data_IF_037429555330
#
_entry.id   IF_037429555330
#
_cell.length_a   1.000
_cell.length_b   1.000
_cell.length_c   1.000
_cell.angle_alpha   90.00
_cell.angle_beta   90.00
_cell.angle_gamma   90.00
#
_symmetry.space_group_name_H-M   'P 1'
#
loop_
_entity.id
_entity.type
_entity.pdbx_description
1 polymer ?
#
# COMPACT_ATOMS: atom_id res chain seq x y z
N UNK A 1 16.91 22.74 5.94
CA UNK A 1 15.81 22.15 5.65
C UNK A 1 15.27 22.16 7.36
N UNK A 2 13.58 22.17 7.60
CA UNK A 2 13.11 22.05 8.60
C UNK A 2 12.71 21.22 9.17
N UNK A 3 12.28 20.57 10.24
CA UNK A 3 12.35 19.67 11.08
C UNK A 3 10.43 18.65 10.16
N UNK A 4 9.89 19.94 10.54
CA UNK A 4 8.83 20.10 10.21
C UNK A 4 7.98 21.31 9.64
N UNK A 5 7.21 20.95 8.66
CA UNK A 5 6.26 22.20 7.98
C UNK A 5 5.20 22.22 7.93
N UNK A 6 4.07 22.98 8.43
CA UNK A 6 2.42 22.78 8.53
C UNK A 6 2.03 23.65 7.01
N UNK A 7 1.21 22.47 6.36
CA UNK A 7 0.54 23.19 4.82
C UNK A 7 -0.71 24.14 5.61
N UNK A 8 -0.75 24.84 5.45
CA UNK A 8 -1.87 26.27 5.73
C UNK A 8 -2.47 26.23 4.74
N UNK A 9 -2.23 25.71 3.41
CA UNK A 9 -3.38 26.44 2.46
C UNK A 9 -3.83 25.86 1.21
N UNK A 10 -4.98 25.52 0.61
CA UNK A 10 -5.54 24.87 -0.42
C UNK A 10 -4.96 24.21 -1.18
N UNK A 11 -3.75 25.26 -1.85
CA UNK A 11 -2.74 24.89 -2.66
C UNK A 11 -1.52 23.87 -2.43
N UNK A 12 -1.11 24.03 -1.53
CA UNK A 12 -0.20 23.16 -0.60
C UNK A 12 -1.17 21.78 -1.06
N UNK A 13 -2.36 21.77 -0.07
CA UNK A 13 -2.78 20.82 0.20
C UNK A 13 -3.21 19.88 -1.30
N UNK A 14 -3.43 20.48 -2.47
CA UNK A 14 -3.42 20.16 -3.63
C UNK A 14 -2.68 19.35 -4.61
N UNK A 15 -1.40 20.07 -3.96
CA UNK A 15 0.01 19.87 -4.53
C UNK A 15 0.63 18.26 -3.81
N UNK A 16 0.12 18.56 -2.75
CA UNK A 16 0.69 17.24 -1.92
C UNK A 16 -0.60 16.09 -2.21
N UNK A 17 -1.89 16.02 -2.77
CA UNK A 17 -2.66 15.23 -3.11
C UNK A 17 -2.32 14.41 -4.38
N UNK A 18 -1.22 14.03 -4.68
CA UNK A 18 -0.60 13.33 -5.90
C UNK A 18 0.21 12.23 -5.08
N UNK A 19 0.86 11.45 -5.68
CA UNK A 19 1.48 10.05 -5.29
C UNK A 19 2.88 10.63 -5.36
N UNK A 20 2.86 10.72 -6.62
CA UNK A 20 4.40 10.95 -7.19
C UNK A 20 4.88 12.21 -6.51
N UNK A 21 4.62 12.83 -6.47
CA UNK A 21 4.78 14.41 -5.57
C UNK A 21 5.03 14.49 -3.96
N UNK A 22 4.63 13.44 -3.47
CA UNK A 22 4.76 12.84 -2.37
C UNK A 22 6.02 12.42 -2.32
N UNK A 23 6.22 11.08 -3.13
CA UNK A 23 7.51 10.55 -3.52
C UNK A 23 8.64 11.10 -3.86
N UNK A 24 9.00 12.24 -4.72
CA UNK A 24 9.56 13.38 -5.17
C UNK A 24 10.15 13.99 -3.74
N UNK A 25 9.27 14.42 -3.05
CA UNK A 25 9.66 14.94 -1.77
C UNK A 25 10.31 14.19 -0.94
N UNK A 26 9.35 13.01 -0.73
CA UNK A 26 10.74 11.92 0.33
C UNK A 26 11.80 11.49 -0.50
N UNK A 27 12.53 11.47 -1.25
CA UNK A 27 13.60 11.40 -2.01
C UNK A 27 14.39 12.66 -1.77
N UNK A 28 13.86 13.84 -1.85
CA UNK A 28 14.48 15.17 -1.77
C UNK A 28 14.42 15.44 -0.14
N UNK A 29 14.26 14.89 0.63
CA UNK A 29 14.59 14.87 2.12
C UNK A 29 15.96 14.65 2.40
N UNK A 30 16.69 13.94 2.24
CA UNK A 30 18.13 13.08 2.38
C UNK A 30 18.94 14.51 2.33
N UNK A 31 18.95 14.16 0.42
CA UNK A 31 19.95 14.98 0.14
C UNK A 31 19.09 16.70 -1.38
N UNK A 32 19.97 16.65 -1.50
CA UNK A 32 19.45 17.78 -2.91
C UNK A 32 19.80 16.64 -4.35
N UNK A 33 18.59 17.13 -5.28
CA UNK A 33 18.82 16.43 -6.24
C UNK A 33 18.12 16.92 -7.92
N UNK A 34 19.28 16.81 -8.51
CA UNK A 34 18.60 17.59 -10.07
C UNK A 34 17.19 16.45 -10.24
N UNK A 35 15.96 17.68 -11.39
CA UNK A 35 15.20 16.59 -12.04
C UNK A 35 16.20 15.34 -12.69
N UNK A 36 16.96 15.35 -13.22
CA UNK A 36 17.47 14.33 -14.18
C UNK A 36 18.12 13.07 -12.71
N UNK A 37 18.32 13.11 -11.80
CA UNK A 37 19.29 12.23 -10.91
C UNK A 37 17.51 12.21 -10.71
N UNK A 38 16.89 12.63 -10.24
CA UNK A 38 15.38 12.08 -9.68
C UNK A 38 14.29 11.39 -10.81
N UNK A 39 14.69 11.44 -11.76
CA UNK A 39 14.50 10.67 -12.81
C UNK A 39 14.69 9.13 -13.02
N UNK A 40 15.98 9.47 -13.41
CA UNK A 40 17.04 8.10 -13.18
C UNK A 40 16.66 7.28 -12.11
N UNK A 41 16.56 7.99 -10.44
CA UNK A 41 15.68 7.01 -9.23
C UNK A 41 14.69 6.65 -9.21
N UNK A 42 13.62 6.82 -9.95
CA UNK A 42 12.39 6.84 -9.84
C UNK A 42 11.80 6.11 -10.94
N UNK A 43 13.08 5.90 -12.21
CA UNK A 43 12.66 5.36 -13.54
C UNK A 43 11.87 5.71 -14.41
N UNK A 44 11.28 7.30 -14.46
CA UNK A 44 10.43 8.19 -14.71
C UNK A 44 11.03 9.14 -15.91
N UNK A 45 10.09 9.27 -17.25
CA UNK A 45 10.83 10.21 -18.18
C UNK A 45 11.03 11.41 -17.72
N UNK A 46 12.44 12.33 -17.64
CA UNK A 46 12.46 13.73 -17.07
C UNK A 46 11.58 15.15 -16.97
N UNK A 47 10.76 14.88 -18.34
CA UNK A 47 10.08 15.99 -18.05
C UNK A 47 8.89 15.88 -17.73
N UNK A 48 8.33 14.34 -17.04
CA UNK A 48 7.39 14.66 -16.41
C UNK A 48 7.93 14.86 -14.68
N UNK A 49 9.13 14.21 -14.38
CA UNK A 49 9.57 15.10 -13.31
C UNK A 49 9.58 16.26 -13.59
N UNK A 50 10.05 17.12 -14.53
CA UNK A 50 10.43 18.60 -14.38
C UNK A 50 8.88 19.40 -13.79
N UNK A 51 7.74 18.86 -14.16
CA UNK A 51 6.39 19.14 -14.44
C UNK A 51 6.12 19.14 -12.93
N UNK A 52 6.18 18.14 -11.89
CA UNK A 52 6.28 17.77 -10.52
C UNK A 52 6.73 18.71 -9.61
N UNK A 53 7.97 18.63 -10.05
CA UNK A 53 8.95 19.50 -9.29
C UNK A 53 8.74 21.28 -9.28
N UNK A 54 8.67 21.39 -10.48
CA UNK A 54 8.22 22.97 -11.10
C UNK A 54 6.23 23.32 -9.76
N UNK A 55 5.65 22.34 -10.30
CA UNK A 55 4.29 22.68 -9.07
C UNK A 55 4.53 22.59 -7.27
N UNK A 56 5.45 21.55 -7.15
CA UNK A 56 5.59 21.71 -5.47
C UNK A 56 6.85 22.86 -5.47
N UNK A 57 7.53 23.51 -6.56
CA UNK A 57 8.51 24.90 -5.98
C UNK A 57 7.57 25.59 -6.06
N UNK A 58 6.07 26.04 -6.51
CA UNK A 58 5.73 27.47 -7.00
C UNK A 58 4.94 27.44 -6.05
N UNK A 59 4.30 26.17 -5.47
CA UNK A 59 3.47 26.19 -3.86
C UNK A 59 5.01 26.54 -2.11
N UNK A 60 5.73 26.46 -2.68
CA UNK A 60 6.83 26.64 -1.69
C UNK A 60 7.20 25.39 -1.01
N UNK A 61 6.68 23.87 -1.65
CA UNK A 61 7.23 22.43 -0.58
C UNK A 61 8.60 21.94 -1.30
N UNK A 62 8.95 22.48 -2.38
CA UNK A 62 10.62 22.36 -2.37
C UNK A 62 11.39 24.01 -2.74
N UNK A 63 12.60 23.88 -2.68
CA UNK A 63 13.55 24.82 -3.00
C UNK A 63 14.38 24.57 -3.84
N UNK A 64 15.15 25.80 -4.85
CA UNK A 64 16.47 25.46 -5.74
C UNK A 64 17.37 25.99 -4.49
N UNK A 65 18.20 25.13 -3.95
CA UNK A 65 19.28 25.38 -2.82
C UNK A 65 20.78 25.43 -3.72
N UNK A 66 21.14 25.11 -4.90
CA UNK A 66 21.85 24.74 -5.31
C UNK A 66 22.18 25.23 -6.95
N UNK A 67 22.71 25.80 -7.92
CA UNK A 67 23.00 25.32 -9.29
C UNK A 67 24.27 25.23 -9.57
N UNK A 68 24.94 24.79 -10.38
CA UNK A 68 26.20 23.89 -10.17
C UNK A 68 26.16 23.77 -12.10
N UNK A 69 27.46 24.35 -12.63
CA UNK A 69 27.66 24.33 -14.03
C UNK A 69 28.96 23.12 -14.31
N UNK A 70 28.13 21.98 -15.04
CA UNK A 70 28.71 20.72 -15.46
C UNK A 70 28.53 20.59 -16.82
N UNK A 71 30.38 20.59 -17.41
CA UNK A 71 29.94 20.11 -19.07
C UNK A 71 29.22 21.29 -19.65
N UNK A 72 29.34 22.77 -19.48
CA UNK A 72 28.37 23.54 -20.03
C UNK A 72 27.03 23.63 -20.10
N UNK A 73 26.63 22.20 -19.16
CA UNK A 73 24.97 22.56 -18.88
C UNK A 73 24.95 22.89 -16.96
N UNK A 74 23.70 24.12 -17.12
CA UNK A 74 24.03 24.50 -15.71
C UNK A 74 22.57 23.40 -15.05
N UNK A 75 22.97 22.71 -14.31
CA UNK A 75 22.18 21.51 -13.01
C UNK A 75 21.37 22.55 -12.10
N UNK A 76 20.30 22.38 -11.88
CA UNK A 76 19.16 22.73 -10.49
C UNK A 76 19.43 21.90 -9.48
N UNK A 77 19.74 22.10 -8.44
CA UNK A 77 19.50 20.85 -7.23
C UNK A 77 18.23 21.94 -6.35
N UNK A 78 17.25 20.70 -6.43
CA UNK A 78 16.07 21.27 -5.78
C UNK A 78 16.69 19.94 -4.11
N UNK A 79 15.72 21.05 -2.74
CA UNK A 79 15.54 20.06 -2.24
C UNK A 79 13.91 20.49 -1.17
N UNK A 80 13.70 19.32 -0.66
CA UNK A 80 12.58 19.24 0.26
C UNK A 80 12.58 20.30 1.18
N UNK A 81 11.43 21.23 1.75
CA UNK A 81 11.70 22.08 2.64
C UNK A 81 11.66 21.69 3.95
N UNK A 82 11.01 20.72 4.17
CA UNK A 82 11.04 19.67 5.90
C UNK A 82 11.00 18.65 5.84
N UNK A 83 11.45 18.08 6.45
CA UNK A 83 11.42 16.58 6.54
C UNK A 83 10.28 16.10 7.16
N UNK A 84 9.06 16.78 7.83
CA UNK A 84 7.75 15.78 7.82
C UNK A 84 7.07 16.99 7.36
N UNK A 85 5.94 16.71 7.19
CA UNK A 85 4.95 17.35 6.62
C UNK A 85 3.48 17.60 7.10
N UNK A 86 2.82 18.14 7.46
CA UNK A 86 1.35 18.32 8.58
C UNK A 86 0.72 18.76 7.60
N UNK A 87 -0.67 18.69 7.89
CA UNK A 87 -1.35 19.31 7.29
C UNK A 87 -2.52 19.93 8.01
N UNK A 88 -2.48 21.51 8.32
CA UNK A 88 -3.33 22.24 9.38
C UNK A 88 -4.39 21.86 9.71
N UNK A 89 -5.26 21.77 10.79
CA UNK A 89 -6.10 21.35 11.66
C UNK A 89 -7.25 22.18 10.50
N UNK A 90 -6.43 23.59 10.78
CA UNK A 90 -7.52 24.66 9.74
C UNK A 90 -8.22 24.42 8.57
N UNK A 91 -7.27 23.49 7.79
CA UNK A 91 -8.16 23.39 6.39
C UNK A 91 -9.08 22.41 6.32
N UNK A 92 -9.15 21.45 7.45
CA UNK A 92 -10.57 21.02 7.56
C UNK A 92 -11.91 21.73 8.22
N UNK A 93 -12.19 22.99 8.45
CA UNK A 93 -13.07 24.07 9.11
C UNK A 93 -13.99 23.76 8.04
N UNK A 94 -15.05 24.24 8.14
CA UNK A 94 -16.34 23.78 7.21
C UNK A 94 -16.25 24.18 6.18
N UNK A 95 -15.57 25.40 5.92
CA UNK A 95 -15.55 26.56 4.77
C UNK A 95 -14.48 25.82 3.26
N UNK A 96 -13.55 24.66 3.91
CA UNK A 96 -12.62 24.17 3.15
C UNK A 96 -13.03 22.96 3.50
N UNK A 97 -13.75 22.32 3.79
CA UNK A 97 -14.05 20.56 3.91
C UNK A 97 -14.24 20.11 2.11
N UNK A 98 -15.04 20.62 1.85
CA UNK A 98 -15.42 19.58 0.46
C UNK A 98 -13.63 19.97 -0.39
N UNK A 99 -13.11 20.89 -0.28
CA UNK A 99 -11.68 21.11 -1.31
C UNK A 99 -10.85 20.06 -0.47
N UNK A 100 -10.48 19.92 0.66
CA UNK A 100 -9.80 19.22 1.25
C UNK A 100 -10.04 17.74 1.27
N UNK A 101 -11.56 16.57 1.47
CA UNK A 101 -12.01 15.96 0.57
C UNK A 101 -11.71 15.59 -0.54
N UNK A 102 -11.66 16.55 -1.55
CA UNK A 102 -11.51 16.06 -2.83
C UNK A 102 -9.80 15.94 -3.19
N UNK A 103 -9.02 16.45 -2.30
CA UNK A 103 -7.91 16.45 -2.09
C UNK A 103 -7.11 14.56 -1.55
N UNK A 104 -8.22 13.93 -0.50
CA UNK A 104 -7.57 12.54 0.14
C UNK A 104 -8.34 11.86 -1.07
N UNK A 105 -9.93 12.51 -1.55
CA UNK A 105 -10.40 11.31 -2.65
C UNK A 105 -9.23 11.28 -3.82
N UNK A 106 -8.42 12.01 -4.45
CA UNK A 106 -8.08 11.94 -4.93
C UNK A 106 -6.73 11.45 -4.96
N UNK A 107 -5.85 11.10 -3.89
CA UNK A 107 -4.83 10.17 -3.57
C UNK A 107 -5.32 8.39 -3.19
N UNK A 108 -6.85 8.44 -2.67
CA UNK A 108 -7.15 7.24 -2.81
C UNK A 108 -7.79 7.10 -4.44
N UNK A 109 -7.94 7.34 -5.11
CA UNK A 109 -8.37 6.74 -6.55
C UNK A 109 -6.76 6.55 -7.06
N UNK A 110 -6.02 7.34 -6.64
CA UNK A 110 -4.36 7.24 -7.32
C UNK A 110 -3.89 5.83 -6.95
N UNK A 111 -4.31 5.04 -5.48
CA UNK A 111 -3.89 3.89 -4.86
C UNK A 111 -5.02 3.07 -5.82
N UNK A 112 -6.05 3.27 -5.34
CA UNK A 112 -7.11 2.06 -6.06
C UNK A 112 -6.60 1.82 -7.61
N UNK A 113 -6.34 3.22 -7.94
CA UNK A 113 -6.19 2.66 -9.70
C UNK A 113 -5.07 2.15 -10.14
N UNK A 114 -4.05 2.49 -9.44
CA UNK A 114 -2.73 1.82 -9.16
C UNK A 114 -2.15 -0.26 -8.92
N UNK A 115 -3.34 -0.11 -7.76
CA UNK A 115 -3.81 -1.49 -7.48
C UNK A 115 -4.55 -2.16 -8.30
N UNK A 116 -5.34 -1.52 -8.66
CA UNK A 116 -6.14 -2.69 -9.98
C UNK A 116 -5.29 -2.60 -11.03
N UNK A 117 -4.31 -1.98 -11.77
CA UNK A 117 -3.64 -1.77 -12.62
C UNK A 117 -2.04 -3.20 -12.46
N UNK A 118 -2.37 -2.96 -11.17
CA UNK A 118 -0.83 -4.07 -10.78
C UNK A 118 -1.91 -5.93 -10.59
N UNK A 119 -3.42 -5.71 -10.19
CA UNK A 119 -4.11 -6.51 -10.14
C UNK A 119 -4.64 -7.17 -11.86
N UNK A 120 -4.79 -6.33 -12.32
CA UNK A 120 -4.95 -6.84 -13.98
C UNK A 120 -3.90 -7.22 -14.67
N UNK A 121 -2.60 -6.57 -14.21
CA UNK A 121 -1.08 -7.26 -14.87
C UNK A 121 -1.27 -8.52 -14.25
N UNK A 122 -1.25 -8.96 -12.69
CA UNK A 122 -0.73 -10.11 -11.70
C UNK A 122 -1.91 -11.11 -12.84
N UNK A 123 -3.22 -10.78 -13.08
CA UNK A 123 -4.04 -11.79 -13.56
C UNK A 123 -3.49 -12.44 -14.98
N UNK A 124 -2.82 -11.86 -15.65
CA UNK A 124 -2.17 -12.49 -17.31
C UNK A 124 -1.25 -13.10 -16.77
N UNK A 125 -0.40 -13.10 -15.82
CA UNK A 125 0.73 -14.02 -15.58
C UNK A 125 0.26 -15.43 -15.53
N UNK A 126 1.11 -15.94 -16.08
CA UNK A 126 1.12 -17.47 -16.38
C UNK A 126 1.86 -18.33 -14.70
N UNK A 127 2.93 -17.60 -14.76
CA UNK A 127 3.75 -18.27 -13.90
C UNK A 127 3.33 -18.45 -12.35
N UNK A 128 2.93 -17.12 -11.72
CA UNK A 128 2.40 -17.29 -10.02
C UNK A 128 1.73 -15.71 -10.14
N UNK A 129 0.23 -15.89 -10.49
CA UNK A 129 -0.97 -14.91 -10.69
C UNK A 129 -1.20 -14.92 -9.19
N UNK A 130 -1.00 -13.49 -8.66
CA UNK A 130 -1.65 -13.10 -7.42
C UNK A 130 0.04 -12.70 -6.67
N UNK A 131 1.18 -12.91 -7.60
CA UNK A 131 2.51 -12.59 -6.55
C UNK A 131 2.65 -11.18 -6.26
N UNK A 132 2.81 -11.40 -4.92
CA UNK A 132 2.68 -9.55 -4.34
C UNK A 132 1.74 -8.37 -4.09
N UNK A 133 0.48 -9.24 -4.40
CA UNK A 133 -0.83 -8.40 -3.97
C UNK A 133 -1.18 -8.94 -3.05
N UNK A 134 -1.40 -8.05 -2.27
CA UNK A 134 -2.08 -8.13 -0.71
C UNK A 134 -3.09 -6.67 -0.64
N UNK A 135 -4.49 -7.23 -0.10
CA UNK A 135 -5.57 -6.66 0.08
C UNK A 135 -6.46 -7.07 1.14
N UNK A 136 -6.40 -6.68 2.61
CA UNK A 136 -6.53 -6.61 3.56
C UNK A 136 -7.69 -5.80 4.16
N UNK A 137 -8.61 -6.51 4.09
CA UNK A 137 -9.07 -6.21 5.39
C UNK A 137 -9.75 -6.80 6.67
N UNK A 138 -9.46 -5.85 8.18
CA UNK A 138 -9.28 -6.25 9.71
C UNK A 138 -10.24 -5.45 10.25
N UNK A 139 -11.16 -6.08 10.96
CA UNK A 139 -11.80 -5.39 11.96
C UNK A 139 -11.21 -5.39 13.42
N UNK A 140 -10.84 -4.34 13.59
CA UNK A 140 -9.95 -3.79 15.21
C UNK A 140 -10.21 -3.52 16.54
N UNK A 141 -10.45 -3.54 17.51
CA UNK A 141 -11.05 -3.13 18.87
C UNK A 141 -9.94 -2.77 19.29
N UNK A 142 -9.45 -1.43 19.49
CA UNK A 142 -8.88 -0.42 20.07
C UNK A 142 -8.71 0.89 20.25
N UNK A 143 -8.70 1.68 21.18
CA UNK A 143 -8.69 3.11 21.42
C UNK A 143 -8.00 3.78 20.70
N UNK A 144 -8.15 4.78 20.10
CA UNK A 144 -7.43 6.19 19.56
C UNK A 144 -5.86 6.31 20.09
N UNK A 145 -5.32 6.14 20.89
CA UNK A 145 -4.19 5.69 21.68
C UNK A 145 -3.20 4.67 21.18
N UNK A 146 -3.96 3.86 21.12
CA UNK A 146 -3.92 2.40 20.63
C UNK A 146 -3.63 2.19 18.99
N UNK A 147 -4.47 2.89 18.34
CA UNK A 147 -4.42 3.24 16.86
C UNK A 147 -2.80 3.60 16.77
N UNK A 148 -2.95 5.06 17.41
CA UNK A 148 -1.03 5.81 17.11
C UNK A 148 -0.57 5.13 17.20
N UNK A 149 -0.34 3.95 18.32
CA UNK A 149 0.51 3.72 18.53
C UNK A 149 1.33 2.31 17.88
N UNK A 150 0.06 1.83 17.21
CA UNK A 150 -0.02 0.50 16.30
C UNK A 150 0.49 0.99 14.66
N UNK A 151 0.27 2.58 14.68
CA UNK A 151 1.09 3.02 13.69
C UNK A 151 2.20 3.56 13.66
N UNK A 152 2.27 3.89 15.01
CA UNK A 152 4.32 4.07 14.88
C UNK A 152 4.87 2.67 14.83
N UNK A 153 4.63 1.60 15.46
CA UNK A 153 5.12 0.36 15.23
C UNK A 153 4.84 -0.16 14.05
N UNK A 154 4.04 0.02 12.70
CA UNK A 154 4.45 0.00 11.34
C UNK A 154 5.13 0.48 10.74
N UNK A 155 5.38 1.91 11.03
CA UNK A 155 6.35 2.77 10.19
C UNK A 155 7.57 2.63 10.56
N UNK A 156 7.78 2.02 12.04
CA UNK A 156 9.14 1.26 12.62
C UNK A 156 9.85 0.49 11.94
N UNK A 157 8.70 -0.93 11.37
CA UNK A 157 8.61 -2.13 10.79
C UNK A 157 9.09 -1.47 9.44
N UNK A 158 8.81 -0.62 8.40
CA UNK A 158 8.80 0.12 7.33
C UNK A 158 10.07 0.28 6.91
N UNK A 159 11.29 1.37 8.10
CA UNK A 159 12.29 1.45 7.92
C UNK A 159 13.00 1.05 7.36
N UNK A 160 13.73 -1.00 7.63
CA UNK A 160 13.95 -1.68 6.90
C UNK A 160 14.09 -1.30 5.22
N UNK A 161 12.66 -0.98 4.70
CA UNK A 161 12.46 -1.10 3.32
C UNK A 161 12.10 0.30 2.41
N UNK A 162 12.25 1.56 3.22
CA UNK A 162 12.68 2.43 2.56
C UNK A 162 13.18 2.51 1.44
N UNK A 163 14.28 1.77 0.94
CA UNK A 163 15.51 1.98 0.36
C UNK A 163 15.78 1.20 -0.82
N UNK A 164 16.13 1.00 -1.40
CA UNK A 164 16.19 -0.24 -2.72
C UNK A 164 17.73 -0.69 -2.11
N UNK A 165 17.56 -1.61 -1.96
CA UNK A 165 18.71 -2.83 -1.30
C UNK A 165 19.62 -3.46 -2.20
N UNK A 166 19.43 -3.71 -3.62
CA UNK A 166 19.76 -3.95 -4.42
C UNK A 166 20.34 -5.82 -4.74
N UNK A 167 19.18 -6.56 -3.56
CA UNK A 167 19.17 -8.19 -3.63
C UNK A 167 18.36 -8.49 -4.87
N UNK A 168 18.54 -9.72 -4.78
CA UNK A 168 17.83 -10.45 -6.20
C UNK A 168 16.08 -10.39 -6.07
N UNK A 169 15.42 -10.00 -6.69
CA UNK A 169 14.13 -10.77 -6.23
C UNK A 169 13.04 -9.14 -5.91
N UNK A 170 13.98 -8.11 -5.15
CA UNK A 170 13.69 -6.82 -4.88
C UNK A 170 12.90 -6.06 -5.97
N UNK A 171 11.52 -5.63 -5.69
CA UNK A 171 10.63 -4.62 -6.15
C UNK A 171 9.86 -3.56 -5.31
N UNK A 172 9.67 -2.67 -5.79
CA UNK A 172 8.87 -1.64 -5.24
C UNK A 172 7.81 -2.02 -4.63
N UNK A 173 7.25 -1.92 -3.51
CA UNK A 173 6.01 -2.01 -2.97
C UNK A 173 5.06 -0.70 -2.72
N UNK A 174 4.01 -0.62 -3.16
CA UNK A 174 3.13 0.71 -2.68
C UNK A 174 2.25 -0.04 -1.39
N UNK A 175 2.78 0.62 -0.37
CA UNK A 175 1.97 0.32 1.24
C UNK A 175 0.96 1.19 1.07
N UNK A 176 -0.57 0.84 1.30
CA UNK A 176 -1.53 1.79 1.32
C UNK A 176 -2.38 1.49 2.33
N UNK A 177 -2.17 2.15 4.00
CA UNK A 177 -3.03 1.79 5.02
C UNK A 177 -4.12 3.02 5.48
N UNK A 178 -5.83 2.22 5.63
CA UNK A 178 -6.88 3.26 5.70
C UNK A 178 -7.21 2.43 6.94
N UNK A 179 -7.27 3.45 8.07
CA UNK A 179 -7.72 3.46 9.49
C UNK A 179 -8.77 4.65 9.87
N UNK A 180 -10.19 4.21 10.36
CA UNK A 180 -10.86 4.76 10.66
C UNK A 180 -11.89 4.06 11.65
N UNK A 181 -12.20 4.57 12.40
CA UNK A 181 -13.66 4.45 13.28
C UNK A 181 -14.78 4.35 12.49
N UNK A 182 -15.35 3.09 12.75
CA UNK A 182 -16.55 2.09 11.72
C UNK A 182 -18.08 2.96 12.03
N UNK A 183 -18.45 3.84 11.76
CA UNK A 183 -19.33 4.56 12.15
C UNK A 183 -20.77 3.97 11.49
N UNK A 184 -20.42 3.44 10.30
CA UNK A 184 -21.63 3.06 9.78
C UNK A 184 -21.98 1.66 9.39
N UNK A 185 -23.07 0.65 10.38
CA UNK A 185 -22.87 -0.82 10.00
C UNK A 185 -23.40 -1.07 8.83
N UNK A 186 -23.65 0.11 7.66
CA UNK A 186 -24.21 -0.05 6.40
C UNK A 186 -23.53 0.31 5.35
N UNK A 187 -21.66 0.09 5.16
CA UNK A 187 -21.26 -0.06 4.08
C UNK A 187 -21.58 -1.14 3.32
N UNK A 188 -22.72 -1.01 2.49
CA UNK A 188 -23.12 -2.38 1.37
C UNK A 188 -21.56 -2.54 0.87
N UNK A 189 -21.32 -3.84 1.27
CA UNK A 189 -20.36 -4.47 0.53
C UNK A 189 -21.25 -5.44 -0.48
N UNK A 190 -21.15 -5.37 -1.81
CA UNK A 190 -21.81 -5.99 -2.54
C UNK A 190 -22.51 -7.24 -2.17
N UNK A 191 -23.57 -7.71 -2.41
CA UNK A 191 -23.98 -8.67 -1.40
C UNK A 191 -23.18 -10.07 -0.83
N UNK A 192 -22.76 -10.20 -2.92
CA UNK A 192 -21.60 -11.28 -3.17
C UNK A 192 -21.02 -11.04 -2.11
N UNK A 193 -19.98 -10.38 -1.29
CA UNK A 193 -19.12 -10.20 -0.14
C UNK A 193 -19.46 -10.72 1.08
N UNK A 194 -20.91 -10.28 1.45
CA UNK A 194 -21.54 -11.13 2.48
C UNK A 194 -21.76 -12.13 3.02
N UNK A 195 -22.02 -13.03 2.34
CA UNK A 195 -22.42 -14.45 2.72
C UNK A 195 -21.37 -14.91 3.73
N UNK A 196 -22.19 -15.09 4.98
CA UNK A 196 -21.44 -15.92 5.81
C UNK A 196 -20.34 -15.50 6.82
N UNK A 197 -20.27 -13.58 6.80
CA UNK A 197 -19.51 -13.11 8.49
C UNK A 197 -20.41 -13.74 9.67
N UNK A 198 -20.11 -14.63 10.36
CA UNK A 198 -20.88 -14.65 11.52
C UNK A 198 -20.37 -14.00 12.73
N UNK A 199 -20.70 -13.02 13.50
CA UNK A 199 -19.91 -12.21 14.11
C UNK A 199 -19.71 -12.80 15.34
N UNK A 200 -19.47 -13.76 15.36
CA UNK A 200 -18.63 -14.57 16.80
C UNK A 200 -17.22 -15.74 16.47
N UNK A 201 -15.89 -14.43 16.61
CA UNK A 201 -14.92 -15.30 17.22
C UNK A 201 -13.44 -14.81 16.79
N UNK A 202 -12.64 -14.05 17.46
CA UNK A 202 -11.06 -13.50 17.16
C UNK A 202 -10.69 -13.86 16.24
N UNK A 203 -9.57 -13.66 15.00
CA UNK A 203 -8.77 -13.83 14.35
C UNK A 203 -9.29 -14.64 12.93
N UNK A 204 -10.59 -14.06 12.40
CA UNK A 204 -10.27 -14.35 10.56
C UNK A 204 -9.86 -13.15 9.57
N UNK A 205 -9.36 -13.62 9.35
CA UNK A 205 -8.38 -12.57 8.57
C UNK A 205 -9.38 -12.61 7.01
N UNK A 206 -9.80 -11.85 6.72
CA UNK A 206 -10.59 -11.42 5.28
C UNK A 206 -9.81 -10.91 4.14
N UNK A 207 -9.09 -11.64 3.37
CA UNK A 207 -8.76 -11.05 2.19
C UNK A 207 -9.71 -10.71 1.34
N UNK A 208 -9.90 -9.63 0.82
CA UNK A 208 -10.49 -9.14 -0.95
C UNK A 208 -9.45 -9.22 -1.72
N UNK A 209 -9.49 -9.33 -2.96
CA UNK A 209 -8.56 -9.21 -4.11
C UNK A 209 -8.06 -10.53 -3.83
N UNK A 210 -6.79 -10.30 -3.70
CA UNK A 210 -5.17 -12.04 -4.08
C UNK A 210 -5.08 -12.31 -2.91
N UNK A 211 -4.92 -13.15 -2.66
CA UNK A 211 -4.41 -13.81 -1.70
C UNK A 211 -3.11 -15.16 -2.31
N UNK A 212 -2.05 -14.98 -2.15
CA UNK A 212 -0.94 -15.68 -2.78
C UNK A 212 -0.55 -16.17 -1.02
N UNK A 213 -0.64 -17.31 -1.35
CA UNK A 213 0.40 -18.70 -0.13
C UNK A 213 1.06 -18.73 -0.27
N UNK A 214 2.49 -18.60 0.40
CA UNK A 214 3.49 -19.38 0.03
C UNK A 214 4.42 -20.59 1.03
N UNK A 215 4.97 -21.22 0.85
CA UNK A 215 5.73 -22.64 1.24
C UNK A 215 6.35 -21.63 2.78
N UNK A 216 6.92 -20.91 2.85
CA UNK A 216 7.75 -20.70 4.29
C UNK A 216 6.72 -19.85 4.85
N UNK A 217 5.72 -19.16 4.20
CA UNK A 217 4.30 -18.69 5.47
C UNK A 217 4.01 -19.92 5.94
N UNK A 218 3.56 -20.61 5.59
CA UNK A 218 2.99 -22.65 6.24
C UNK A 218 3.73 -23.04 7.01
N UNK A 219 5.36 -23.01 7.02
CA UNK A 219 6.37 -23.57 7.52
C UNK A 219 6.19 -23.08 8.93
N UNK A 220 6.05 -21.15 8.66
CA UNK A 220 6.28 -20.46 10.05
C UNK A 220 4.97 -20.76 10.57
N UNK A 221 3.79 -20.90 10.04
CA UNK A 221 2.72 -21.53 10.74
C UNK A 221 2.40 -22.49 11.87
N UNK A 222 3.07 -23.75 11.41
CA UNK A 222 3.07 -24.98 11.75
C UNK A 222 4.03 -24.92 12.67
N UNK A 223 5.24 -24.35 12.78
CA UNK A 223 6.21 -24.31 13.83
C UNK A 223 5.86 -23.28 15.19
N UNK A 224 4.98 -22.47 14.64
CA UNK A 224 4.01 -21.75 15.64
C UNK A 224 3.13 -22.16 15.96
N UNK A 225 2.81 -24.19 15.68
CA UNK A 225 1.43 -24.11 16.09
C UNK A 225 -0.42 -23.67 15.95
N UNK A 226 -0.05 -22.86 14.75
CA UNK A 226 -1.14 -21.76 14.00
C UNK A 226 -1.89 -22.34 13.10
N UNK A 227 -3.00 -22.91 13.78
CA UNK A 227 -3.75 -23.28 12.38
C UNK A 227 -4.30 -22.10 11.57
N UNK A 228 -4.67 -22.12 10.50
CA UNK A 228 -5.11 -21.10 9.24
C UNK A 228 -6.45 -20.84 9.30
N UNK A 229 -7.35 -20.13 9.07
CA UNK A 229 -8.85 -19.51 9.54
C UNK A 229 -8.62 -18.99 8.11
N UNK A 230 -8.99 -18.98 6.69
CA UNK A 230 -8.37 -18.39 5.90
C UNK A 230 -10.48 -17.96 4.62
N UNK A 231 -10.67 -16.73 5.06
CA UNK A 231 -11.64 -16.25 4.31
C UNK A 231 -11.41 -15.28 3.50
N UNK A 232 -11.25 -15.72 1.92
CA UNK A 232 -10.93 -15.05 0.60
C UNK A 232 -12.05 -14.85 0.08
N UNK A 233 -11.69 -13.43 -1.10
CA UNK A 233 -12.97 -12.97 -1.72
C UNK A 233 -12.10 -12.38 -3.41
N UNK A 234 -11.63 -13.35 -4.52
CA UNK A 234 -10.88 -12.86 -5.20
C UNK A 234 -10.48 -14.27 -5.62
N UNK A 235 -9.20 -13.85 -5.87
CA UNK A 235 -8.20 -15.00 -6.40
C UNK A 235 -7.22 -15.13 -5.27
N UNK A 236 -7.16 -16.76 -4.55
CA UNK A 236 -6.43 -17.54 -3.60
C UNK A 236 -5.37 -18.04 -4.77
N UNK A 237 -4.56 -18.21 -4.35
CA UNK A 237 -2.81 -18.63 -5.35
C UNK A 237 -2.28 -19.17 -4.22
N UNK A 238 -2.12 -20.64 -3.82
CA UNK A 238 -0.74 -21.41 -3.46
C UNK A 238 0.27 -21.59 -4.44
N UNK A 239 1.64 -21.04 -3.92
CA UNK A 239 2.86 -21.67 -4.60
C UNK A 239 3.06 -22.83 -5.05
N UNK A 240 3.48 -23.78 -6.11
CA UNK A 240 3.63 -24.62 -7.00
C UNK A 240 4.48 -25.79 -6.01
N UNK A 241 5.16 -25.02 -5.19
CA UNK A 241 6.42 -25.66 -4.11
C UNK A 241 5.61 -26.32 -2.81
N UNK A 242 4.46 -26.01 -2.61
CA UNK A 242 3.66 -26.62 -1.39
C UNK A 242 3.41 -27.98 -1.48
N UNK A 243 3.53 -28.39 -0.54
CA UNK A 243 3.29 -29.85 -0.30
C UNK A 243 1.90 -29.94 0.01
N UNK A 244 0.83 -31.04 -0.26
CA UNK A 244 -0.40 -31.03 0.55
C UNK A 244 -0.17 -31.07 2.23
N UNK A 245 0.36 -32.06 2.60
CA UNK A 245 0.44 -32.39 3.89
C UNK A 245 0.97 -31.37 4.49
N UNK A 246 1.51 -30.46 3.99
CA UNK A 246 1.70 -28.98 4.87
C UNK A 246 0.46 -28.29 4.95
N UNK A 247 -0.21 -28.11 4.01
CA UNK A 247 -1.74 -27.75 3.66
C UNK A 247 -2.40 -28.20 4.62
N UNK A 248 -2.81 -29.61 4.82
CA UNK A 248 -3.72 -29.92 6.11
C UNK A 248 -2.98 -29.59 7.14
N UNK A 249 -1.86 -29.96 7.57
CA UNK A 249 -1.36 -29.41 8.79
C UNK A 249 -1.90 -27.76 9.27
N UNK A 250 -1.17 -26.99 8.25
CA UNK A 250 -2.11 -25.86 8.54
C UNK A 250 -2.96 -25.03 8.49
N UNK A 251 -3.90 -25.44 7.50
CA UNK A 251 -4.97 -24.70 6.70
C UNK A 251 -6.10 -25.89 7.41
N UNK A 252 -7.14 -24.77 8.47
CA UNK A 252 -8.06 -25.41 9.13
C UNK A 252 -9.45 -25.26 8.58
N UNK A 253 -9.59 -24.30 7.84
CA UNK A 253 -10.99 -23.80 7.41
C UNK A 253 -10.07 -22.75 6.43
N UNK A 254 -11.26 -22.85 5.35
CA UNK A 254 -11.36 -22.47 4.14
C UNK A 254 -12.45 -22.09 3.43
N UNK A 255 -12.49 -20.14 3.26
CA UNK A 255 -13.88 -20.16 2.09
C UNK A 255 -13.33 -19.21 1.10
N UNK A 256 -14.08 -19.45 -0.10
CA UNK A 256 -12.89 -18.81 -1.27
C UNK A 256 -14.57 -18.26 -2.49
N UNK A 257 -14.57 -17.25 -2.22
CA UNK A 257 -15.47 -16.44 -3.12
C UNK A 257 -14.85 -16.07 -4.68
N UNK A 258 -14.94 -16.99 -5.78
CA UNK A 258 -13.84 -16.20 -6.90
C UNK A 258 -13.07 -17.56 -7.25
N UNK A 259 -11.56 -17.00 -7.73
CA UNK A 259 -10.73 -18.29 -8.49
C UNK A 259 -9.76 -18.98 -7.79
N UNK A 260 -9.42 -20.29 -7.25
CA UNK A 260 -8.23 -20.88 -6.14
C UNK A 260 -7.08 -21.61 -7.77
N UNK A 261 -6.08 -21.30 -7.61
CA UNK A 261 -4.82 -22.05 -8.37
C UNK A 261 -3.91 -22.40 -7.48
N UNK A 262 -3.54 -23.80 -7.26
CA UNK A 262 -2.53 -24.93 -6.60
C UNK A 262 -2.59 -26.15 -7.73
N UNK A 263 -1.48 -26.38 -6.86
CA UNK A 263 -1.46 -27.86 -7.65
C UNK A 263 -2.40 -29.19 -7.73
N UNK A 264 -2.35 -29.61 -8.22
CA UNK A 264 -3.87 -30.62 -8.23
C UNK A 264 -4.61 -31.25 -7.41
N UNK A 265 -3.67 -31.50 -6.25
CA UNK A 265 -3.95 -32.57 -4.90
C UNK A 265 -3.90 -31.30 -3.65
N UNK A 266 -3.12 -30.07 -3.76
CA UNK A 266 -3.69 -29.43 -2.80
C UNK A 266 -5.11 -28.04 -3.56
N UNK A 267 -5.83 -28.36 -4.60
CA UNK A 267 -6.60 -27.62 -5.12
C UNK A 267 -7.89 -28.36 -4.72
N UNK A 268 -7.37 -29.62 -4.62
CA UNK A 268 -8.67 -30.80 -4.44
C UNK A 268 -8.86 -30.88 -2.74
N UNK A 269 -7.85 -31.10 -2.07
CA UNK A 269 -7.63 -30.98 -0.76
C UNK A 269 -8.89 -29.24 -0.03
N UNK A 270 -8.25 -28.31 -0.72
CA UNK A 270 -8.69 -26.85 0.06
C UNK A 270 -10.42 -26.77 -0.61
N UNK A 271 -10.49 -27.46 -1.95
CA UNK A 271 -11.98 -27.73 -2.33
C UNK A 271 -12.87 -28.73 -1.09
N UNK A 272 -12.49 -29.69 -0.90
CA UNK A 272 -13.15 -30.42 0.40
C UNK A 272 -13.26 -29.84 1.36
N UNK A 273 -12.37 -29.14 1.68
CA UNK A 273 -12.53 -28.42 3.05
C UNK A 273 -13.58 -27.09 2.91
N UNK A 274 -13.64 -26.78 1.85
CA UNK A 274 -14.35 -25.08 1.16
C UNK A 274 -15.86 -25.32 2.04
N UNK A 275 -15.59 -24.12 2.75
CA UNK A 275 -16.97 -24.05 3.40
C UNK A 275 -17.93 -23.30 2.28
N UNK A 276 -18.93 -23.52 2.00
CA UNK A 276 -19.43 -22.57 1.09
C UNK A 276 -20.58 -21.62 2.29
N UNK A 277 -20.59 -20.48 1.75
CA UNK A 277 -21.16 -19.39 2.32
C UNK A 277 -22.88 -19.61 2.14
#
# INVERSE_FOLDING_TARGET
MLDVYEITSLEQLRAISDLLRVRIMDNLKEKPLTVTQLAELLGMAPAKIHYHVRELEKVQLLKLVETREKGGILEKYYQAVARNINVSKSLFSSASQDEAAEGISQLLNQARDGYLAAFQHSMQSTQEPGAGLAFVLTHLYMTTDEMHQLLKRINELYETYEKPRGIEGEQEFMHVLFSYPEQQKELAMPAALIADVQPQQPQQEVSVGVRHINRHELEQALQQNKHLHLSIVGLCSIAGDVPLELVQSTIEKFSLVGRLQAAPDVYDYLMSIRHQP
#
